data_IF_894578767954
#
_entry.id   IF_894578767954
#
_cell.length_a   1.000
_cell.length_b   1.000
_cell.length_c   1.000
_cell.angle_alpha   90.00
_cell.angle_beta   90.00
_cell.angle_gamma   90.00
#
_symmetry.space_group_name_H-M   'P 1'
#
loop_
_entity.id
_entity.type
_entity.pdbx_description
1 polymer ?
#
# COMPACT_ATOMS: atom_id res chain seq x y z
N UNK A 1 15.44 -1.19 0.60
CA UNK A 1 14.45 0.33 -0.19
C UNK A 1 15.40 0.21 -1.60
N UNK A 2 14.79 0.43 -2.94
CA UNK A 2 14.65 0.70 -3.80
C UNK A 2 14.09 2.60 -4.61
N UNK A 3 14.49 3.34 -5.27
CA UNK A 3 14.03 4.24 -5.67
C UNK A 3 13.30 3.34 -7.24
N UNK A 4 12.36 4.66 -7.03
CA UNK A 4 11.36 3.93 -8.22
C UNK A 4 11.14 5.91 -9.02
N UNK A 5 11.29 6.80 -8.62
CA UNK A 5 11.07 8.20 -9.17
C UNK A 5 11.84 8.97 -8.30
N UNK A 6 13.01 9.97 -8.94
CA UNK A 6 13.87 10.68 -7.92
C UNK A 6 13.39 12.11 -8.90
N UNK A 7 13.41 13.33 -8.73
CA UNK A 7 13.71 14.30 -9.03
C UNK A 7 14.15 15.44 -7.53
N UNK A 8 14.50 17.24 -8.02
CA UNK A 8 14.29 17.74 -7.21
C UNK A 8 13.96 17.95 -5.81
N UNK A 9 12.64 18.14 -5.88
CA UNK A 9 11.83 17.60 -4.96
C UNK A 9 10.81 16.64 -4.01
N UNK A 10 10.66 15.45 -4.80
CA UNK A 10 10.12 14.03 -4.56
C UNK A 10 10.93 13.04 -4.96
N UNK A 11 10.72 12.00 -3.98
CA UNK A 11 11.36 10.45 -3.71
C UNK A 11 10.26 9.57 -4.09
N UNK A 12 9.87 9.04 -4.71
CA UNK A 12 9.41 7.29 -4.61
C UNK A 12 10.21 6.70 -4.00
N UNK A 13 9.61 5.59 -3.05
CA UNK A 13 10.59 4.19 -3.45
C UNK A 13 9.81 3.07 -2.76
N UNK A 14 10.49 1.99 -2.78
CA UNK A 14 9.70 0.32 -2.23
C UNK A 14 10.15 0.30 -1.22
N UNK A 15 8.94 0.58 -0.22
CA UNK A 15 9.09 -0.11 0.89
C UNK A 15 9.40 -1.82 0.93
N UNK A 16 10.07 -2.64 1.33
CA UNK A 16 10.46 -3.90 1.49
C UNK A 16 8.90 -4.14 2.31
N UNK A 17 8.80 -5.57 2.47
CA UNK A 17 7.83 -6.23 3.67
C UNK A 17 9.07 -5.84 4.94
N UNK A 18 8.13 -5.75 5.71
CA UNK A 18 8.71 -6.02 7.34
C UNK A 18 9.52 -5.00 7.73
N UNK A 19 10.14 -4.14 6.69
CA UNK A 19 10.43 -2.77 7.55
C UNK A 19 9.00 -1.61 7.85
N UNK A 20 9.29 -0.85 9.40
CA UNK A 20 8.21 -0.32 9.12
C UNK A 20 8.71 1.50 8.58
N UNK A 21 7.52 2.10 8.57
CA UNK A 21 8.31 3.56 7.09
C UNK A 21 8.47 4.50 8.18
N UNK A 22 8.21 4.36 9.49
CA UNK A 22 8.66 5.37 10.77
C UNK A 22 9.24 4.45 12.09
N UNK A 23 10.11 4.73 12.63
CA UNK A 23 11.03 4.16 14.07
C UNK A 23 9.28 3.81 14.57
N UNK A 24 9.70 2.40 15.34
CA UNK A 24 8.51 2.02 16.12
C UNK A 24 8.50 2.84 17.59
N UNK A 25 7.82 2.61 18.63
CA UNK A 25 8.16 3.01 19.95
C UNK A 25 9.06 2.13 20.15
N UNK A 26 10.41 2.81 21.06
CA UNK A 26 11.44 2.35 21.15
C UNK A 26 12.67 1.85 20.41
N UNK A 27 12.49 2.84 19.10
CA UNK A 27 13.33 2.85 18.14
C UNK A 27 13.75 1.47 17.27
N UNK A 28 14.78 2.03 16.61
CA UNK A 28 14.75 0.23 15.00
C UNK A 28 14.88 0.86 13.96
N UNK A 29 15.38 -0.27 13.08
CA UNK A 29 15.61 0.23 11.61
C UNK A 29 14.09 0.26 11.10
N UNK A 30 13.96 1.70 10.12
CA UNK A 30 12.58 1.81 9.45
C UNK A 30 13.14 2.54 8.30
N UNK A 31 12.06 3.17 7.27
CA UNK A 31 11.88 3.22 5.97
C UNK A 31 12.49 4.74 5.89
N UNK A 32 11.72 5.86 6.81
CA UNK A 32 12.36 7.11 6.99
C UNK A 32 13.62 7.44 7.41
N UNK A 33 14.12 6.60 8.09
CA UNK A 33 15.86 7.35 8.76
C UNK A 33 16.97 6.70 7.48
N UNK A 34 16.39 5.19 6.76
CA UNK A 34 16.97 4.94 5.60
C UNK A 34 17.12 6.19 4.37
N UNK A 35 15.46 6.60 4.29
CA UNK A 35 15.49 8.02 3.24
C UNK A 35 16.14 9.18 3.67
N UNK A 36 16.12 9.27 5.01
CA UNK A 36 16.92 11.12 5.46
C UNK A 36 18.60 10.49 5.68
N UNK A 37 18.93 9.34 5.64
CA UNK A 37 20.43 9.39 5.45
C UNK A 37 20.73 9.56 3.56
N UNK A 38 20.14 9.70 2.76
CA UNK A 38 20.17 9.75 1.88
C UNK A 38 19.72 11.75 1.36
N UNK A 39 18.68 11.75 1.86
CA UNK A 39 18.05 13.12 1.49
C UNK A 39 17.63 13.86 2.93
N UNK A 40 18.44 14.46 3.75
CA UNK A 40 18.34 15.03 4.87
C UNK A 40 17.16 15.61 5.36
N UNK A 41 16.76 16.64 4.03
CA UNK A 41 15.46 17.20 4.14
C UNK A 41 14.33 16.87 3.75
N UNK A 42 13.83 14.67 4.19
CA UNK A 42 13.07 14.39 3.27
C UNK A 42 11.83 14.73 4.65
N UNK A 43 10.91 14.69 4.31
CA UNK A 43 9.62 14.63 4.89
C UNK A 43 8.86 13.35 4.76
N UNK A 44 8.27 13.03 5.93
CA UNK A 44 7.01 11.52 5.29
C UNK A 44 5.74 11.71 5.26
N UNK A 45 5.06 11.71 4.09
CA UNK A 45 3.97 12.25 3.53
C UNK A 45 2.72 11.26 4.09
N UNK A 46 3.26 10.18 3.98
CA UNK A 46 2.15 9.06 4.11
C UNK A 46 3.10 7.43 4.56
N UNK A 47 2.22 6.46 4.80
CA UNK A 47 2.52 5.16 5.30
C UNK A 47 1.68 4.34 5.25
N UNK A 48 3.07 3.24 5.13
CA UNK A 48 2.37 1.31 5.13
C UNK A 48 2.57 1.28 5.89
N UNK A 49 1.89 0.13 6.17
CA UNK A 49 1.82 -1.22 7.60
C UNK A 49 3.54 -1.64 7.33
N UNK A 50 3.97 -2.07 8.14
CA UNK A 50 5.16 -2.53 8.87
C UNK A 50 5.12 -3.90 7.66
N UNK A 51 4.34 -4.43 7.40
CA UNK A 51 3.60 -5.79 6.85
C UNK A 51 3.22 -5.99 5.71
N UNK A 52 3.48 -4.41 5.27
CA UNK A 52 2.69 -4.53 3.45
C UNK A 52 4.32 -3.92 3.01
N UNK A 53 4.58 -4.24 1.53
CA UNK A 53 5.12 -3.98 0.82
C UNK A 53 4.71 -2.55 -0.11
N UNK A 54 5.89 -1.97 -0.98
CA UNK A 54 5.24 -1.10 -1.72
C UNK A 54 5.77 0.21 -1.68
N UNK A 55 5.01 1.24 -2.89
CA UNK A 55 5.70 2.51 -2.94
C UNK A 55 4.94 3.54 -1.48
N UNK A 56 6.21 4.56 -1.21
CA UNK A 56 6.03 5.62 -0.83
C UNK A 56 6.60 6.73 -1.52
N UNK A 57 5.95 7.72 -1.22
CA UNK A 57 6.82 8.69 -1.76
C UNK A 57 6.92 10.15 -0.12
N UNK A 58 8.06 10.67 -0.71
CA UNK A 58 8.69 11.66 0.29
C UNK A 58 8.88 13.21 -0.68
N UNK A 59 8.38 14.06 -0.16
CA UNK A 59 8.91 15.68 -0.46
C UNK A 59 10.62 15.34 -0.11
N UNK A 60 11.34 15.95 -0.75
CA UNK A 60 12.93 15.91 -0.32
C UNK A 60 13.14 17.65 -0.43
N UNK A 61 12.20 18.25 -0.48
CA UNK A 61 12.36 19.39 -0.82
C UNK A 61 10.89 20.15 0.08
N UNK A 62 11.08 20.87 1.05
CA UNK A 62 10.69 21.68 2.15
C UNK A 62 9.70 22.28 1.87
N UNK A 63 9.67 22.68 0.27
CA UNK A 63 8.71 24.12 -0.48
C UNK A 63 7.00 23.19 -0.62
N UNK A 64 7.85 22.08 -0.80
CA UNK A 64 6.25 21.51 -1.56
C UNK A 64 5.59 20.50 -0.24
N UNK A 65 6.56 20.41 1.12
CA UNK A 65 5.52 19.78 1.90
C UNK A 65 4.27 20.37 1.75
N UNK A 66 4.10 21.29 2.33
CA UNK A 66 2.12 22.13 2.30
C UNK A 66 1.70 21.41 1.40
N UNK A 67 1.73 21.49 0.04
CA UNK A 67 1.12 21.01 -1.29
C UNK A 67 0.97 19.80 -1.25
N UNK A 68 1.79 18.79 -0.73
CA UNK A 68 1.89 16.95 -0.91
C UNK A 68 0.84 16.84 0.18
N UNK A 69 1.15 17.57 1.40
CA UNK A 69 0.47 16.92 2.96
C UNK A 69 -1.17 17.36 2.37
N UNK A 70 -1.32 18.52 1.76
CA UNK A 70 -3.04 18.70 1.48
C UNK A 70 -3.35 17.73 0.04
N UNK A 71 -2.44 17.25 -0.39
CA UNK A 71 -2.92 16.55 -2.07
C UNK A 71 -3.19 15.03 -0.52
N UNK A 72 -2.75 14.67 0.19
CA UNK A 72 -2.97 13.11 1.03
C UNK A 72 -4.21 13.37 1.85
N UNK A 73 -3.99 14.99 2.12
CA UNK A 73 -5.59 15.48 3.07
C UNK A 73 -6.57 15.22 2.03
N UNK A 74 -6.96 15.45 0.65
CA UNK A 74 -7.68 16.02 0.11
C UNK A 74 -8.31 14.71 -0.66
N UNK A 75 -7.78 13.87 -0.25
CA UNK A 75 -7.40 12.27 -1.02
C UNK A 75 -7.57 12.68 -3.03
N UNK A 76 -5.90 13.72 -3.08
CA UNK A 76 -6.11 14.10 -4.85
C UNK A 76 -5.13 12.82 -5.02
N UNK A 77 -4.16 12.15 -3.80
CA UNK A 77 -3.07 10.94 -3.87
C UNK A 77 -3.85 9.86 -4.53
N UNK A 78 -4.02 9.27 -5.79
CA UNK A 78 -4.71 7.78 -6.12
C UNK A 78 -3.82 7.15 -5.45
N UNK A 79 -4.07 6.02 -5.05
CA UNK A 79 -3.44 4.30 -4.14
C UNK A 79 -3.67 3.45 -4.98
N UNK A 80 -2.82 2.29 -5.64
CA UNK A 80 -3.32 1.17 -5.78
C UNK A 80 -2.63 0.70 -5.49
N UNK A 81 -3.35 -0.74 -4.99
CA UNK A 81 -2.68 -1.95 -4.72
C UNK A 81 -3.06 -3.35 -4.93
N UNK A 82 -2.48 -4.14 -5.17
CA UNK A 82 -2.02 -5.84 -5.13
C UNK A 82 -2.35 -6.48 -4.42
N UNK A 83 -3.64 -7.24 -4.39
CA UNK A 83 -3.38 -8.50 -3.00
C UNK A 83 -4.06 -9.89 -3.63
N UNK A 84 -3.63 -10.05 -2.42
CA UNK A 84 -4.26 -12.07 -2.58
C UNK A 84 -5.02 -12.17 -1.64
N UNK A 85 -6.31 -12.46 -1.46
CA UNK A 85 -7.38 -12.98 -0.85
C UNK A 85 -7.89 -14.12 -0.93
N UNK A 86 -8.03 -14.89 0.74
CA UNK A 86 -8.88 -16.14 0.98
C UNK A 86 -10.32 -16.10 -0.07
N UNK A 87 -11.09 -17.10 -0.31
CA UNK A 87 -11.73 -17.24 -0.80
C UNK A 87 -12.30 -16.72 -2.62
N UNK A 88 -13.16 -17.37 -3.05
CA UNK A 88 -13.74 -17.29 -4.23
C UNK A 88 -15.04 -16.43 -4.16
N UNK A 89 -15.34 -15.82 -5.50
CA UNK A 89 -16.53 -15.22 -6.06
C UNK A 89 -16.44 -13.98 -5.51
N UNK A 90 -15.05 -13.32 -5.27
CA UNK A 90 -15.52 -12.11 -5.07
C UNK A 90 -15.46 -11.11 -6.45
N UNK A 91 -16.75 -10.22 -6.83
CA UNK A 91 -16.67 -9.72 -7.90
C UNK A 91 -15.55 -7.76 -7.22
N UNK A 92 -16.54 -7.15 -8.46
CA UNK A 92 -16.52 -5.61 -8.13
C UNK A 92 -17.10 -5.48 -7.41
N UNK A 93 -16.40 -5.00 -6.04
CA UNK A 93 -17.27 -4.46 -4.56
C UNK A 93 -16.52 -3.27 -4.39
N UNK A 94 -17.53 -2.21 -3.48
CA UNK A 94 -17.14 -1.67 -2.56
C UNK A 94 -17.67 -1.56 -1.16
N UNK A 95 -16.45 -1.43 -0.12
CA UNK A 95 -16.44 -1.57 1.15
C UNK A 95 -16.40 -0.30 1.50
N UNK A 96 -17.42 -0.30 2.30
CA UNK A 96 -17.33 0.76 2.67
C UNK A 96 -18.08 0.97 4.61
N UNK A 97 -17.67 -0.18 4.98
CA UNK A 97 -17.82 -0.07 6.72
C UNK A 97 -16.63 0.65 7.34
N UNK A 98 -17.30 1.25 8.24
CA UNK A 98 -16.30 2.01 9.43
C UNK A 98 -15.01 1.20 9.96
N UNK A 99 -13.94 2.29 9.73
CA UNK A 99 -12.79 1.58 10.70
C UNK A 99 -12.38 2.45 11.65
N UNK A 100 -12.17 1.66 12.70
CA UNK A 100 -12.09 2.62 14.17
C UNK A 100 -12.86 3.51 14.46
N UNK A 101 -14.18 3.33 13.89
CA UNK A 101 -14.67 4.86 14.15
C UNK A 101 -15.00 5.90 13.29
N UNK A 102 -14.24 5.53 12.15
CA UNK A 102 -14.55 6.72 11.04
C UNK A 102 -14.73 6.11 9.66
N UNK A 103 -15.54 6.68 9.27
CA UNK A 103 -15.64 6.23 7.73
C UNK A 103 -14.68 5.97 6.56
N UNK A 104 -14.77 5.31 6.05
CA UNK A 104 -13.61 4.58 5.19
C UNK A 104 -14.14 3.93 4.24
N UNK A 105 -13.55 4.04 2.54
CA UNK A 105 -14.26 3.68 1.52
C UNK A 105 -12.91 2.69 0.71
N UNK A 106 -13.17 1.36 0.11
CA UNK A 106 -12.48 1.11 -0.34
C UNK A 106 -12.82 0.81 -1.79
N UNK A 107 -12.50 0.92 -2.99
CA UNK A 107 -13.45 -0.02 -4.04
C UNK A 107 -12.60 -1.63 -4.55
N UNK A 108 -13.04 -2.38 -4.76
CA UNK A 108 -12.36 -3.60 -4.59
C UNK A 108 -12.80 -4.20 -6.20
N UNK A 109 -11.43 -4.77 -7.01
CA UNK A 109 -11.36 -5.61 -8.38
C UNK A 109 -10.92 -6.85 -8.28
N UNK A 110 -11.65 -7.48 -8.33
CA UNK A 110 -11.41 -9.20 -8.68
C UNK A 110 -10.61 -8.86 -10.01
N UNK A 111 -9.47 -9.56 -10.33
CA UNK A 111 -8.30 -9.74 -11.46
C UNK A 111 -8.26 -11.13 -11.72
N UNK A 112 -8.47 -12.29 -10.61
CA UNK A 112 -8.67 -13.70 -11.08
C UNK A 112 -8.61 -14.32 -10.05
N UNK A 113 -9.02 -15.56 -10.54
CA UNK A 113 -9.31 -16.64 -9.14
C UNK A 113 -8.66 -17.68 -9.26
N UNK A 114 -8.29 -18.37 -8.09
CA UNK A 114 -7.64 -19.76 -8.12
C UNK A 114 -7.07 -20.44 -7.27
N UNK A 115 -6.74 -21.35 -6.71
CA UNK A 115 -6.35 -22.50 -5.46
C UNK A 115 -7.15 -21.67 -4.16
N UNK A 116 -8.58 -21.72 -4.59
CA UNK A 116 -9.29 -20.88 -2.89
C UNK A 116 -8.90 -19.74 -2.96
N UNK A 117 -8.08 -18.74 -3.43
CA UNK A 117 -7.97 -17.58 -3.23
C UNK A 117 -8.42 -16.44 -4.55
N UNK A 118 -8.31 -15.55 -4.36
CA UNK A 118 -8.72 -14.04 -5.79
C UNK A 118 -7.04 -13.45 -5.56
N UNK A 119 -6.74 -12.62 -6.81
CA UNK A 119 -6.44 -11.99 -6.88
C UNK A 119 -6.78 -11.00 -7.54
N UNK A 120 -6.97 -9.26 -6.19
CA UNK A 120 -7.73 -8.37 -6.03
C UNK A 120 -6.69 -6.81 -6.70
N UNK A 121 -7.34 -6.37 -7.24
CA UNK A 121 -6.79 -4.76 -7.27
C UNK A 121 -7.80 -3.87 -5.86
N UNK A 122 -7.21 -3.22 -5.01
CA UNK A 122 -7.62 -2.07 -4.13
C UNK A 122 -7.81 -0.69 -4.37
N UNK A 123 -8.49 0.01 -4.07
CA UNK A 123 -8.39 1.55 -4.35
C UNK A 123 -8.77 1.97 -3.20
N UNK A 124 -8.54 2.33 -2.32
CA UNK A 124 -8.61 3.58 -1.13
C UNK A 124 -8.54 4.93 -1.36
N UNK A 125 -10.15 5.15 -1.04
CA UNK A 125 -10.93 6.83 -1.01
C UNK A 125 -10.16 7.21 0.12
N UNK A 126 -10.10 6.28 1.04
CA UNK A 126 -9.50 6.51 2.27
C UNK A 126 -8.47 6.19 3.10
N UNK A 127 -7.57 6.53 4.08
CA UNK A 127 -6.51 6.11 4.70
C UNK A 127 -6.29 6.07 6.11
N UNK A 128 -7.28 4.91 6.04
CA UNK A 128 -7.34 4.88 7.81
C UNK A 128 -6.29 3.68 8.21
N UNK A 129 -6.06 3.30 9.44
CA UNK A 129 -5.18 2.63 9.93
C UNK A 129 -5.47 1.49 9.70
N UNK A 130 -4.91 0.08 9.08
CA UNK A 130 -4.99 -1.28 8.51
C UNK A 130 -6.01 -1.20 7.57
N UNK A 131 -7.01 -0.11 6.94
CA UNK A 131 -8.06 -0.48 6.38
C UNK A 131 -8.18 -1.21 5.39
N UNK A 132 -7.42 -1.43 4.65
CA UNK A 132 -7.57 -2.41 3.56
C UNK A 132 -7.62 -4.02 4.10
N UNK A 133 -6.75 -4.32 5.38
CA UNK A 133 -6.69 -5.54 5.91
C UNK A 133 -8.41 -5.87 6.55
N UNK A 134 -8.72 -5.03 7.34
CA UNK A 134 -9.92 -4.65 7.61
C UNK A 134 -10.99 -4.93 6.90
N UNK A 135 -11.85 -4.11 5.99
CA UNK A 135 -11.88 -4.76 5.05
C UNK A 135 -12.28 -5.65 4.64
N UNK A 136 -11.41 -5.94 3.87
CA UNK A 136 -10.75 -7.67 3.31
C UNK A 136 -11.53 -8.41 4.73
N UNK A 137 -11.23 -8.37 5.76
CA UNK A 137 -11.58 -9.47 6.59
C UNK A 137 -12.85 -9.25 6.85
N UNK A 138 -13.98 -8.06 7.68
CA UNK A 138 -15.10 -8.52 7.80
C UNK A 138 -16.15 -8.23 6.16
N UNK A 139 -15.24 -8.33 5.00
CA UNK A 139 -15.92 -8.92 3.68
C UNK A 139 -15.82 -9.99 3.95
N UNK A 140 -15.41 -11.20 4.87
CA UNK A 140 -14.76 -12.75 4.44
C UNK A 140 -13.77 -12.84 3.61
N UNK A 141 -13.31 -12.32 3.40
CA UNK A 141 -12.23 -12.24 2.06
C UNK A 141 -10.80 -11.83 2.99
N UNK A 142 -10.23 -12.48 3.95
CA UNK A 142 -9.15 -11.95 4.51
C UNK A 142 -7.99 -12.20 3.54
N UNK A 143 -6.96 -11.55 3.83
CA UNK A 143 -5.68 -11.25 2.86
C UNK A 143 -5.19 -12.32 3.43
N UNK A 144 -4.17 -13.14 2.39
CA UNK A 144 -3.28 -14.08 2.49
C UNK A 144 -2.13 -14.11 3.60
N UNK A 145 -1.76 -14.52 4.38
CA UNK A 145 -0.78 -14.10 5.41
C UNK A 145 -0.88 -13.15 6.39
N UNK A 146 -2.05 -12.39 6.38
CA UNK A 146 -2.40 -11.61 7.33
C UNK A 146 -2.92 -12.11 8.75
N UNK A 147 -1.62 -12.50 9.55
CA UNK A 147 -2.04 -12.54 10.88
C UNK A 147 -2.56 -11.97 12.08
N UNK A 148 -2.98 -10.79 11.84
CA UNK A 148 -3.59 -9.89 12.77
C UNK A 148 -5.00 -10.33 12.40
N UNK A 149 -5.79 -9.89 11.13
CA UNK A 149 -7.28 -10.10 10.47
C UNK A 149 -7.53 -11.23 10.00
N UNK A 150 -6.73 -12.26 9.25
CA UNK A 150 -7.25 -13.11 8.69
C UNK A 150 -7.51 -14.56 9.33
N UNK A 151 -7.49 -14.48 10.34
CA UNK A 151 -7.74 -16.27 10.76
C UNK A 151 -6.85 -17.20 10.32
N UNK A 152 -7.46 -18.24 10.68
CA UNK A 152 -6.35 -19.41 10.64
C UNK A 152 -6.12 -19.88 9.03
N UNK A 153 -7.06 -19.66 8.11
CA UNK A 153 -7.02 -19.62 6.89
C UNK A 153 -6.14 -18.90 5.80
N UNK A 154 -6.10 -17.90 6.90
CA UNK A 154 -4.92 -17.09 5.83
C UNK A 154 -3.12 -17.24 6.51
N UNK A 155 -3.48 -17.51 8.18
CA UNK A 155 -1.92 -17.97 8.30
C UNK A 155 -0.70 -18.73 7.52
N UNK A 156 -1.68 -19.58 6.82
CA UNK A 156 -0.74 -20.46 5.58
C UNK A 156 0.34 -19.91 5.09
N UNK A 157 0.32 -18.81 4.65
CA UNK A 157 1.38 -18.21 4.08
C UNK A 157 2.26 -17.05 4.58
N UNK A 158 3.23 -16.95 3.99
CA UNK A 158 4.74 -16.61 5.14
C UNK A 158 4.63 -14.88 5.13
N UNK A 159 3.63 -14.53 4.71
CA UNK A 159 3.72 -13.06 4.74
C UNK A 159 2.24 -12.48 4.17
N UNK A 160 2.14 -10.74 4.47
CA UNK A 160 0.84 -10.54 4.19
C UNK A 160 1.28 -10.35 2.60
N UNK A 161 0.17 -10.50 1.50
CA UNK A 161 -0.33 -10.53 0.00
C UNK A 161 -0.63 -9.36 -0.21
N UNK A 162 -0.41 -8.54 0.51
CA UNK A 162 -0.88 -6.88 -0.17
C UNK A 162 0.91 -5.66 -0.60
N UNK A 163 0.64 -5.17 -1.72
CA UNK A 163 1.78 -4.34 -2.27
C UNK A 163 1.21 -2.88 -2.50
N UNK A 164 1.52 -1.82 -2.17
CA UNK A 164 1.41 -0.39 -2.91
C UNK A 164 1.86 -0.54 -4.25
N UNK A 165 0.99 -0.92 -5.47
CA UNK A 165 1.24 -0.90 -6.93
C UNK A 165 1.87 0.25 -7.75
N UNK A 166 1.27 1.55 -7.32
CA UNK A 166 0.77 1.84 -8.24
C UNK A 166 0.48 3.73 -7.42
N UNK A 167 1.18 4.61 -7.56
CA UNK A 167 0.85 5.82 -7.10
C UNK A 167 0.47 6.80 -8.11
N UNK A 168 -0.26 7.64 -8.10
CA UNK A 168 -0.99 9.02 -9.33
C UNK A 168 -1.03 9.76 -8.72
N UNK A 169 -0.31 11.26 -8.64
CA UNK A 169 -0.70 12.31 -8.54
C UNK A 169 -0.17 13.27 -9.08
N UNK A 170 -0.56 14.62 -8.83
CA UNK A 170 -0.03 16.17 -9.47
C UNK A 170 1.22 16.71 -8.88
N UNK A 171 2.41 16.74 -10.04
CA UNK A 171 3.44 16.89 -9.40
C UNK A 171 3.11 18.61 -8.69
N UNK A 172 4.26 18.44 -7.54
CA UNK A 172 3.93 19.49 -6.60
C UNK A 172 4.51 21.16 -7.45
N UNK A 173 5.75 20.67 -8.24
CA UNK A 173 6.02 21.54 -9.03
C UNK A 173 5.71 22.07 -10.74
N UNK A 174 5.83 21.12 -11.25
CA UNK A 174 5.70 20.91 -12.56
C UNK A 174 4.03 21.12 -12.87
N UNK A 175 3.27 20.66 -12.10
CA UNK A 175 1.86 20.74 -11.91
C UNK A 175 1.19 19.62 -13.06
N UNK A 176 1.84 18.60 -13.44
CA UNK A 176 1.89 17.60 -14.28
C UNK A 176 1.41 16.56 -13.69
N UNK A 177 0.28 15.88 -14.62
CA UNK A 177 -0.16 14.53 -13.71
C UNK A 177 1.00 13.17 -13.67
N UNK A 178 1.51 12.94 -12.76
CA UNK A 178 2.25 11.66 -12.57
C UNK A 178 2.22 10.42 -11.92
N UNK A 179 2.97 9.50 -12.78
CA UNK A 179 2.13 8.02 -12.02
C UNK A 179 3.78 6.76 -12.10
N UNK A 180 3.59 6.67 -10.70
CA UNK A 180 4.71 5.98 -10.48
C UNK A 180 4.68 4.25 -10.31
N UNK A 181 5.13 3.09 -10.77
CA UNK A 181 4.22 2.03 -10.59
C UNK A 181 5.55 1.40 -9.88
N UNK A 182 5.47 0.11 -9.44
CA UNK A 182 6.08 -0.94 -8.10
C UNK A 182 5.42 -2.44 -9.56
N UNK A 183 6.54 -3.34 -9.76
CA UNK A 183 5.74 -4.51 -9.83
C UNK A 183 6.19 -4.88 -8.55
N UNK A 184 5.29 -6.14 -8.55
CA UNK A 184 5.19 -7.37 -7.42
C UNK A 184 6.60 -7.72 -6.94
N UNK A 185 6.85 -7.29 -5.72
CA UNK A 185 8.06 -8.35 -5.06
C UNK A 185 7.76 -9.86 -5.38
N UNK A 186 9.59 -10.06 -5.91
CA UNK A 186 9.35 -11.87 -6.45
C UNK A 186 8.82 -12.44 -5.10
N UNK A 187 9.15 -12.01 -3.99
CA UNK A 187 8.35 -13.20 -3.05
C UNK A 187 6.84 -13.43 -3.15
N UNK A 188 5.86 -12.22 -3.96
CA UNK A 188 4.75 -12.24 -4.22
C UNK A 188 4.23 -13.08 -5.67
N UNK A 189 5.25 -13.15 -6.55
CA UNK A 189 4.54 -12.86 -7.90
C UNK A 189 4.31 -14.43 -7.94
N UNK A 190 5.09 -15.67 -7.34
CA UNK A 190 4.65 -17.28 -7.29
C UNK A 190 3.08 -16.81 -7.03
N UNK A 191 3.08 -16.77 -5.88
CA UNK A 191 1.76 -16.74 -5.41
C UNK A 191 0.32 -16.22 -6.12
N UNK A 192 0.85 -14.81 -7.31
CA UNK A 192 0.26 -14.12 -7.75
C UNK A 192 -0.19 -14.72 -8.86
N UNK A 193 0.70 -15.79 -9.75
CA UNK A 193 0.69 -16.27 -10.68
C UNK A 193 -0.18 -17.64 -10.38
N UNK A 194 -0.11 -18.05 -9.17
CA UNK A 194 -1.03 -19.39 -8.91
C UNK A 194 -2.35 -19.20 -8.68
N UNK A 195 -2.81 -18.09 -8.46
CA UNK A 195 -3.97 -17.29 -8.75
C UNK A 195 -4.96 -16.75 -10.05
N UNK A 196 -3.47 -16.24 -10.93
CA UNK A 196 -4.44 -15.52 -12.01
C UNK A 196 -4.18 -16.98 -12.61
N UNK A 197 -3.26 -18.02 -12.90
CA UNK A 197 -4.05 -18.72 -13.96
C UNK A 197 -2.89 -18.62 -14.86
N UNK A 198 -1.97 -19.16 -15.14
CA UNK A 198 -0.92 -19.40 -16.11
C UNK A 198 -1.38 -19.69 -17.53
#
# INVERSE_FOLDING_TARGET
MRVRYEDEAIVVVDKPFGLPSQAPRGGGANLFDQVRAIWPKAALLHRLDTVASGLVLFAIDPRVNAALTEAFRSHAVHRTYRAVVVGTGLGAEVWDVEVQGKAARTQVESLGTGRGCTAVRLLPHTGRKHQLRIHAAMAGFPMCGDRRYGGEAARRWPRLALHASRLGFVHPVSAEPTTVESPLPDDLVELWQSVMGS
#
